data_IF_403971691240
#
_entry.id   IF_403971691240
#
_cell.length_a   1.000
_cell.length_b   1.000
_cell.length_c   1.000
_cell.angle_alpha   90.00
_cell.angle_beta   90.00
_cell.angle_gamma   90.00
#
_symmetry.space_group_name_H-M   'P 1'
#
loop_
_entity.id
_entity.type
_entity.pdbx_description
1 polymer ?
#
# COMPACT_ATOMS: atom_id res chain seq x y z
N UNK A 1 13.07 -4.21 15.79
CA UNK A 1 13.08 -3.43 14.85
C UNK A 1 15.06 -3.38 14.53
N UNK A 2 15.96 -3.12 15.43
CA UNK A 2 17.40 -2.99 14.78
C UNK A 2 17.96 -4.46 14.67
N UNK A 3 17.46 -5.65 14.54
CA UNK A 3 17.94 -7.11 14.01
C UNK A 3 17.50 -7.11 12.63
N UNK A 4 16.12 -6.60 12.54
CA UNK A 4 15.44 -6.68 11.16
C UNK A 4 15.86 -5.50 10.19
N UNK A 5 16.95 -4.27 10.61
CA UNK A 5 17.54 -3.44 9.59
C UNK A 5 19.00 -4.07 9.44
N UNK A 6 19.47 -4.75 10.30
CA UNK A 6 21.16 -5.28 10.26
C UNK A 6 21.06 -6.54 9.24
N UNK A 7 19.38 -7.35 9.49
CA UNK A 7 19.21 -8.43 8.30
C UNK A 7 19.25 -7.84 7.02
N UNK A 8 18.50 -6.95 6.97
CA UNK A 8 18.10 -6.39 5.37
C UNK A 8 19.35 -5.34 4.76
N UNK A 9 20.47 -5.28 5.85
CA UNK A 9 21.59 -4.48 5.16
C UNK A 9 23.23 -5.77 5.14
N UNK A 10 22.66 -6.35 5.47
CA UNK A 10 23.57 -8.03 4.89
C UNK A 10 23.05 -8.35 3.79
N UNK A 11 21.54 -8.40 3.80
CA UNK A 11 21.09 -8.69 2.28
C UNK A 11 21.09 -7.79 1.17
N UNK A 12 21.20 -6.68 0.91
CA UNK A 12 21.93 -5.56 0.77
C UNK A 12 23.28 -5.81 0.22
N UNK A 13 23.97 -6.25 1.12
CA UNK A 13 25.59 -6.45 0.33
C UNK A 13 25.80 -7.88 -0.08
N UNK A 14 24.81 -9.00 0.23
CA UNK A 14 25.10 -9.96 -0.76
C UNK A 14 24.92 -10.07 -1.63
N UNK A 15 23.72 -9.19 -2.21
CA UNK A 15 22.81 -9.14 -3.39
C UNK A 15 23.11 -8.10 -4.87
N UNK A 16 24.51 -7.41 -4.07
CA UNK A 16 24.76 -5.92 -4.95
C UNK A 16 23.57 -5.02 -5.51
N UNK A 17 22.46 -5.07 -3.56
CA UNK A 17 21.20 -4.46 -3.74
C UNK A 17 21.27 -2.76 -4.31
N UNK A 18 20.37 -1.98 -4.53
CA UNK A 18 20.14 -1.05 -4.69
C UNK A 18 19.09 -0.28 -3.67
N UNK A 19 19.39 1.15 -3.58
CA UNK A 19 18.38 1.71 -2.65
C UNK A 19 16.75 1.35 -2.97
N UNK A 20 16.22 1.12 -4.34
CA UNK A 20 14.56 0.26 -3.82
C UNK A 20 14.70 -0.61 -3.54
N UNK A 21 15.58 -1.44 -3.24
CA UNK A 21 15.68 -3.02 -2.59
C UNK A 21 15.12 -2.78 -0.67
N UNK A 22 16.13 -2.07 -0.75
CA UNK A 22 16.29 -1.36 0.77
C UNK A 22 14.66 -1.01 0.84
N UNK A 23 14.14 -0.20 0.45
CA UNK A 23 13.07 0.50 0.62
C UNK A 23 11.59 -0.75 0.32
N UNK A 24 11.85 -1.70 -0.25
CA UNK A 24 10.65 -2.70 -0.67
C UNK A 24 11.14 -4.07 0.39
N UNK A 25 12.25 -4.03 1.21
CA UNK A 25 12.56 -5.18 2.46
C UNK A 25 11.65 -4.18 3.44
N UNK A 26 12.13 -2.73 3.73
CA UNK A 26 11.55 -2.47 4.86
C UNK A 26 10.18 -1.87 4.53
N UNK A 27 9.04 -2.11 3.23
CA UNK A 27 8.15 -1.95 3.44
C UNK A 27 7.10 -2.92 3.82
N UNK A 28 8.42 -4.52 3.26
CA UNK A 28 7.80 -5.77 3.55
C UNK A 28 7.62 -5.75 5.14
N UNK A 29 8.91 -5.58 5.55
CA UNK A 29 8.88 -6.04 7.23
C UNK A 29 8.19 -5.40 7.94
N UNK A 30 7.98 -4.03 7.52
CA UNK A 30 7.10 -3.19 8.73
C UNK A 30 5.24 -2.41 7.85
N UNK A 31 5.43 -2.93 6.80
CA UNK A 31 4.28 -2.17 6.08
C UNK A 31 4.12 -0.70 6.10
N UNK A 32 5.50 -0.31 6.13
CA UNK A 32 5.45 0.96 5.78
C UNK A 32 7.32 1.57 5.46
N UNK A 33 7.66 2.59 5.17
CA UNK A 33 8.91 3.00 5.38
C UNK A 33 9.03 3.92 6.99
N UNK A 34 9.80 3.44 8.06
CA UNK A 34 9.76 4.18 9.11
C UNK A 34 10.75 5.40 8.86
N UNK A 35 10.85 6.46 9.09
CA UNK A 35 12.07 7.57 8.60
C UNK A 35 12.99 6.95 9.66
N UNK A 36 13.09 6.77 10.77
CA UNK A 36 14.31 6.66 11.71
C UNK A 36 15.21 5.11 11.25
N UNK A 37 14.26 4.19 10.48
CA UNK A 37 14.93 3.06 9.42
C UNK A 37 15.81 3.88 8.08
N UNK A 38 15.33 5.06 7.60
CA UNK A 38 15.73 5.28 6.57
C UNK A 38 16.90 6.52 7.18
N UNK A 39 17.18 7.08 8.56
CA UNK A 39 18.48 7.77 8.63
C UNK A 39 18.89 6.46 9.29
N UNK A 40 19.16 5.42 9.70
CA UNK A 40 20.05 4.58 10.12
C UNK A 40 21.12 3.94 8.89
N UNK A 41 19.93 3.40 7.47
CA UNK A 41 20.81 3.22 6.64
C UNK A 41 21.03 4.07 6.22
N UNK A 42 20.90 5.93 6.01
CA UNK A 42 21.75 6.68 5.23
C UNK A 42 23.52 6.74 5.87
N UNK A 43 23.13 6.64 7.13
CA UNK A 43 24.81 7.00 7.81
C UNK A 43 25.34 5.62 7.50
N UNK A 44 24.77 4.56 7.29
CA UNK A 44 25.88 3.24 7.11
C UNK A 44 26.35 3.01 5.72
N UNK A 45 25.12 3.45 4.82
CA UNK A 45 25.55 2.97 3.05
C UNK A 45 26.33 4.72 3.00
N UNK A 46 26.31 5.77 3.85
CA UNK A 46 27.02 6.53 3.48
C UNK A 46 25.81 7.49 2.31
N UNK A 47 25.06 7.04 2.29
CA UNK A 47 24.16 7.72 1.21
C UNK A 47 22.92 8.98 2.10
N UNK A 48 23.17 10.04 1.24
CA UNK A 48 22.49 11.72 1.79
C UNK A 48 20.99 10.54 2.12
N UNK A 49 19.76 11.20 3.19
CA UNK A 49 18.49 10.70 3.33
C UNK A 49 17.89 11.52 2.38
N UNK A 50 18.10 12.46 1.74
CA UNK A 50 17.26 13.10 1.04
C UNK A 50 17.36 12.03 -0.06
N UNK A 51 18.11 11.39 -0.52
CA UNK A 51 17.99 10.36 -1.75
C UNK A 51 17.19 9.14 -1.17
N UNK A 52 17.05 8.75 -0.25
CA UNK A 52 15.59 7.85 0.05
C UNK A 52 14.49 8.10 0.15
N UNK A 53 14.25 9.36 0.84
CA UNK A 53 13.15 10.37 0.77
C UNK A 53 12.50 10.78 -0.91
N UNK A 54 13.81 11.48 -1.99
CA UNK A 54 13.57 11.15 -3.47
C UNK A 54 13.02 10.17 -3.80
N UNK A 55 13.13 8.92 -3.52
CA UNK A 55 13.06 7.34 -4.38
C UNK A 55 11.49 7.17 -3.76
N UNK A 56 11.28 7.06 -2.36
CA UNK A 56 10.24 6.72 -1.72
C UNK A 56 9.46 7.69 -2.15
N UNK A 57 9.24 9.10 -2.23
CA UNK A 57 8.16 9.95 -2.80
C UNK A 57 8.06 9.98 -4.11
N UNK A 58 8.68 9.56 -4.85
CA UNK A 58 8.91 9.13 -6.68
C UNK A 58 8.06 7.86 -6.60
N UNK A 59 8.06 7.00 -6.91
CA UNK A 59 7.68 5.59 -6.75
C UNK A 59 6.20 5.81 -5.53
N UNK A 60 5.40 5.75 -6.01
CA UNK A 60 3.49 5.55 -5.53
C UNK A 60 3.37 4.61 -4.88
N UNK A 61 4.19 3.37 -5.16
CA UNK A 61 4.21 1.94 -4.63
C UNK A 61 4.61 1.98 -3.08
N UNK A 62 6.02 2.93 -2.60
CA UNK A 62 6.27 3.37 -1.13
C UNK A 62 5.15 4.02 -0.10
N UNK A 63 5.11 3.61 0.72
CA UNK A 63 4.75 4.87 1.65
C UNK A 63 5.56 5.15 3.01
N UNK A 64 5.14 6.32 3.10
CA UNK A 64 5.79 6.92 4.39
C UNK A 64 5.77 6.65 6.12
N UNK A 65 4.19 6.75 5.69
CA UNK A 65 2.88 6.39 6.67
C UNK A 65 2.59 5.39 7.23
N UNK A 66 2.32 4.59 8.34
CA UNK A 66 1.69 3.07 8.75
C UNK A 66 0.60 3.15 7.80
N UNK A 67 0.35 2.16 7.21
CA UNK A 67 -0.75 1.48 6.90
C UNK A 67 -2.05 0.32 7.66
N UNK A 68 -3.02 0.28 7.26
CA UNK A 68 -4.15 -0.56 8.04
C UNK A 68 -3.45 -2.13 7.80
N UNK A 69 -4.07 -3.17 8.22
CA UNK A 69 -3.78 -4.35 7.81
C UNK A 69 -3.78 -5.06 6.44
N UNK A 70 -5.11 -4.07 6.31
CA UNK A 70 -5.68 -4.55 4.91
C UNK A 70 -5.42 -3.22 4.04
N UNK A 71 -5.09 -3.94 2.84
CA UNK A 71 -4.79 -2.77 1.55
C UNK A 71 -5.93 -2.92 0.31
N UNK A 72 -6.79 -1.91 0.56
CA UNK A 72 -8.04 -2.12 -0.90
C UNK A 72 -7.82 -0.87 -1.49
N UNK A 73 -6.99 -1.51 -2.65
CA UNK A 73 -6.44 -0.09 -3.67
C UNK A 73 -8.17 -0.73 -4.83
N UNK A 74 -8.63 1.07 -5.19
CA UNK A 74 -9.74 0.99 -6.04
C UNK A 74 -9.14 1.36 -7.53
N UNK A 75 -9.18 0.50 -8.29
CA UNK A 75 -8.84 0.87 -9.78
C UNK A 75 -9.73 2.52 -10.28
N UNK A 76 -8.92 3.74 -10.75
CA UNK A 76 -10.08 4.96 -11.04
C UNK A 76 -9.59 4.97 -12.57
N UNK A 77 -9.36 3.94 -13.60
CA UNK A 77 -9.40 4.29 -14.68
C UNK A 77 -10.40 4.28 -15.43
N UNK A 78 -10.05 5.24 -16.45
CA UNK A 78 -11.20 5.75 -17.09
C UNK A 78 -12.74 4.07 -17.18
N UNK A 79 -11.86 3.14 -17.83
CA UNK A 79 -12.82 2.10 -18.31
C UNK A 79 -13.51 1.84 -16.69
N UNK A 80 -13.12 1.70 -15.55
CA UNK A 80 -13.61 1.35 -13.89
C UNK A 80 -14.45 2.83 -13.48
N UNK A 81 -14.15 4.15 -13.90
CA UNK A 81 -15.19 5.05 -13.94
C UNK A 81 -16.37 4.91 -14.47
N UNK A 82 -16.10 4.86 -15.81
CA UNK A 82 -17.37 4.55 -16.46
C UNK A 82 -18.42 3.61 -15.94
N UNK A 83 -17.33 2.04 -15.29
CA UNK A 83 -18.69 0.74 -14.60
C UNK A 83 -19.01 1.41 -12.84
N UNK A 84 -18.82 2.51 -13.11
CA UNK A 84 -19.03 3.44 -11.74
C UNK A 84 -18.52 2.93 -10.39
N UNK A 85 -16.79 2.60 -10.56
CA UNK A 85 -16.13 2.78 -9.49
C UNK A 85 -16.19 3.76 -8.52
N UNK A 86 -16.31 4.85 -8.48
CA UNK A 86 -16.70 5.88 -7.94
C UNK A 86 -17.54 5.15 -6.70
N UNK A 87 -18.69 4.68 -6.81
CA UNK A 87 -19.76 4.29 -5.73
C UNK A 87 -19.28 2.73 -4.87
N UNK A 88 -18.27 2.83 -5.52
CA UNK A 88 -17.44 1.43 -5.13
C UNK A 88 -16.85 2.04 -4.02
N UNK A 89 -15.83 3.54 -3.93
CA UNK A 89 -15.13 4.09 -3.20
C UNK A 89 -15.86 4.23 -2.46
N UNK A 90 -16.95 4.83 -2.64
CA UNK A 90 -17.84 5.77 -1.66
C UNK A 90 -18.26 4.85 -0.39
N UNK A 91 -18.64 3.72 -1.31
CA UNK A 91 -19.28 2.77 -0.16
C UNK A 91 -18.40 1.96 0.72
N UNK A 92 -16.97 2.14 0.51
CA UNK A 92 -15.85 1.61 1.36
C UNK A 92 -15.77 2.90 2.07
N UNK A 93 -15.22 4.30 2.17
CA UNK A 93 -15.04 4.91 3.32
C UNK A 93 -16.24 5.10 3.84
N UNK A 94 -17.39 5.04 3.74
CA UNK A 94 -18.76 4.77 4.14
C UNK A 94 -19.17 3.58 5.36
N UNK A 95 -18.80 2.83 5.03
CA UNK A 95 -18.21 1.32 5.59
C UNK A 95 -17.45 1.22 6.59
N UNK A 96 -16.47 1.61 6.37
CA UNK A 96 -14.99 1.60 6.89
C UNK A 96 -15.05 2.79 7.94
N UNK A 97 -16.19 3.76 7.83
CA UNK A 97 -15.69 4.70 8.43
C UNK A 97 -14.65 5.24 8.63
N UNK A 98 -13.80 5.69 7.42
CA UNK A 98 -13.04 6.29 7.21
C UNK A 98 -13.03 7.73 7.53
N UNK A 99 -12.08 8.66 8.63
CA UNK A 99 -12.12 9.98 8.24
C UNK A 99 -11.93 10.69 7.33
N UNK A 100 -12.62 11.87 7.26
CA UNK A 100 -11.86 12.75 5.95
C UNK A 100 -10.81 13.23 5.78
N UNK A 101 -10.36 12.89 4.47
CA UNK A 101 -8.84 13.50 4.31
C UNK A 101 -7.63 11.92 4.61
N UNK A 102 -8.10 11.52 5.24
CA UNK A 102 -7.96 10.23 5.61
C UNK A 102 -7.81 8.88 4.69
N UNK A 103 -7.00 8.00 4.52
CA UNK A 103 -6.99 6.68 3.77
C UNK A 103 -7.35 5.86 4.66
N UNK A 104 -6.99 5.71 6.26
CA UNK A 104 -6.80 4.30 6.89
C UNK A 104 -7.57 4.35 7.85
N UNK A 105 -8.40 3.31 8.38
CA UNK A 105 -9.30 3.40 9.74
C UNK A 105 -8.28 3.97 11.13
N UNK A 106 -8.82 3.87 11.64
CA UNK A 106 -8.40 5.39 13.24
C UNK A 106 -8.16 3.25 13.98
N UNK A 107 -8.58 2.56 13.69
CA UNK A 107 -7.90 0.91 14.26
C UNK A 107 -7.09 -0.05 13.78
N UNK A 108 -6.80 0.79 12.58
CA UNK A 108 -5.42 0.42 11.99
C UNK A 108 -5.72 -1.12 11.19
N UNK A 109 -6.83 -1.08 10.94
CA UNK A 109 -7.27 -2.44 10.47
C UNK A 109 -7.41 -2.44 8.62
N UNK A 110 -8.08 -1.44 8.27
CA UNK A 110 -7.78 -0.98 6.78
C UNK A 110 -7.66 -0.10 6.24
N UNK A 111 -6.82 0.46 4.75
CA UNK A 111 -6.51 0.87 4.13
C UNK A 111 -7.09 1.54 2.84
N UNK A 112 -7.79 2.68 2.31
CA UNK A 112 -8.41 2.55 1.32
C UNK A 112 -7.83 3.36 0.22
N UNK A 113 -6.77 2.84 -0.74
CA UNK A 113 -6.45 3.80 -1.53
C UNK A 113 -6.76 3.83 -3.19
N UNK A 114 -6.80 5.08 -3.78
CA UNK A 114 -7.01 5.02 -5.37
C UNK A 114 -5.47 4.86 -6.17
N UNK A 115 -6.23 4.34 -7.31
CA UNK A 115 -5.08 3.75 -8.05
C UNK A 115 -5.57 4.65 -9.70
N UNK A 116 -4.35 5.46 -10.49
CA UNK A 116 -5.08 5.91 -11.66
C UNK A 116 -5.47 4.50 -12.13
N UNK A 117 -4.54 3.15 -12.64
CA UNK A 117 -5.03 2.08 -13.55
C UNK A 117 -4.43 1.08 -13.15
N UNK A 118 -4.83 -0.05 -13.16
CA UNK A 118 -4.28 -1.29 -12.98
C UNK A 118 -3.97 -1.89 -14.00
N UNK A 119 -4.62 -1.99 -15.34
CA UNK A 119 -4.43 -1.71 -16.15
C UNK A 119 -5.11 -3.60 -16.78
N UNK A 120 -6.47 -4.12 -16.28
CA UNK A 120 -7.14 -4.81 -16.02
C UNK A 120 -8.51 -4.45 -16.51
N UNK A 121 -8.62 -3.95 -17.65
CA UNK A 121 -10.26 -3.37 -18.04
C UNK A 121 -10.77 -3.98 -18.53
N UNK A 122 -10.56 -4.95 -19.36
CA UNK A 122 -11.72 -6.36 -19.92
C UNK A 122 -12.37 -6.62 -18.79
N UNK A 123 -12.11 -6.64 -17.27
CA UNK A 123 -12.63 -7.02 -15.97
C UNK A 123 -13.14 -5.55 -15.19
N UNK A 124 -13.24 -4.77 -15.77
CA UNK A 124 -13.54 -3.68 -14.57
C UNK A 124 -14.91 -3.64 -14.50
N UNK A 125 -15.66 -3.01 -12.85
CA UNK A 125 -14.74 -2.25 -12.20
C UNK A 125 -13.81 -3.53 -11.43
N UNK A 126 -12.33 -2.83 -11.19
CA UNK A 126 -11.45 -3.79 -10.42
C UNK A 126 -11.29 -2.86 -9.05
N UNK A 127 -10.95 -3.79 -7.92
CA UNK A 127 -10.20 -3.81 -7.32
C UNK A 127 -9.32 -4.78 -5.99
N UNK A 128 -8.17 -4.23 -5.70
CA UNK A 128 -7.25 -4.88 -5.48
C UNK A 128 -6.90 -5.10 -3.80
N UNK A 129 -7.38 -6.29 -3.28
CA UNK A 129 -7.30 -6.21 -1.95
C UNK A 129 -5.91 -7.21 -1.44
N UNK A 130 -5.28 -6.65 -0.49
CA UNK A 130 -3.98 -7.19 -0.11
C UNK A 130 -2.85 -7.90 -1.10
N UNK A 131 -3.39 -7.33 -2.05
CA UNK A 131 -2.10 -7.65 -3.59
C UNK A 131 -2.97 -9.05 -4.34
N UNK A 132 -4.35 -9.56 -4.11
CA UNK A 132 -5.44 -10.02 -4.98
C UNK A 132 -6.24 -8.89 -6.00
N UNK A 133 -6.31 -9.86 -7.14
CA UNK A 133 -6.98 -8.86 -8.02
C UNK A 133 -8.63 -9.32 -8.26
N UNK A 134 -9.19 -8.27 -7.69
CA UNK A 134 -11.08 -8.78 -7.94
C UNK A 134 -11.62 -7.50 -9.27
N UNK A 135 -12.40 -8.31 -10.13
CA UNK A 135 -12.92 -7.78 -11.05
C UNK A 135 -14.31 -8.01 -10.93
N UNK A 136 -15.18 -7.62 -12.18
CA UNK A 136 -16.24 -7.25 -12.13
C UNK A 136 -17.00 -6.90 -10.44
N UNK A 137 -16.03 -5.65 -9.75
CA UNK A 137 -16.46 -5.99 -8.46
C UNK A 137 -18.02 -4.92 -8.39
N UNK A 138 -18.67 -5.20 -7.09
CA UNK A 138 -19.77 -4.62 -7.15
C UNK A 138 -19.93 -3.99 -5.33
N UNK A 139 -20.70 -3.33 -5.09
CA UNK A 139 -20.61 -2.54 -3.63
C UNK A 139 -21.19 -3.84 -2.84
N UNK A 140 -21.96 -4.54 -3.20
CA UNK A 140 -22.11 -6.02 -2.36
C UNK A 140 -21.30 -6.97 -2.14
N UNK A 141 -20.66 -7.28 -3.48
CA UNK A 141 -19.27 -8.10 -3.44
C UNK A 141 -18.24 -7.77 -2.18
N UNK A 142 -18.15 -6.40 -2.55
CA UNK A 142 -16.70 -6.03 -1.76
C UNK A 142 -17.65 -5.82 -0.12
N UNK A 143 -18.16 -5.61 0.04
CA UNK A 143 -18.97 -5.58 1.71
C UNK A 143 -19.08 -7.11 1.69
N UNK A 144 -18.65 -8.06 1.33
CA UNK A 144 -19.07 -9.67 1.86
C UNK A 144 -17.18 -9.71 2.17
N UNK A 145 -16.65 -9.31 1.04
CA UNK A 145 -14.79 -9.02 1.04
C UNK A 145 -14.63 -8.61 2.62
N UNK A 146 -14.51 -7.71 2.71
CA UNK A 146 -14.37 -6.54 4.16
C UNK A 146 -15.06 -7.57 5.33
N UNK A 147 -16.49 -8.46 5.04
CA UNK A 147 -16.68 -8.87 6.38
C UNK A 147 -16.22 -10.70 6.31
N UNK A 148 -15.41 -11.12 5.47
CA UNK A 148 -14.72 -11.94 5.66
C UNK A 148 -13.17 -11.70 6.16
N UNK A 149 -12.56 -10.49 5.43
CA UNK A 149 -11.22 -9.68 6.09
C UNK A 149 -11.52 -9.86 7.58
N UNK A 150 -12.17 -9.02 7.85
CA UNK A 150 -12.86 -8.86 9.30
C UNK A 150 -12.75 -10.23 10.20
N UNK A 151 -12.81 -11.08 9.45
CA UNK A 151 -13.30 -12.32 10.12
C UNK A 151 -11.90 -13.25 10.12
N UNK A 152 -10.86 -12.84 9.36
CA UNK A 152 -9.75 -13.47 9.60
C UNK A 152 -9.57 -14.50 8.83
N UNK A 153 -10.21 -14.51 7.41
CA UNK A 153 -10.53 -15.05 5.99
C UNK A 153 -9.83 -14.47 5.39
#
# INVERSE_FOLDING_TARGET
>A
MQESLERILEDYHRSDGNLISILQNLEEEFGYIPQDAVYWFAERLDIPPAKFFGVATFYAQFHLKPRGKNIITACCGTACHVKGAERIINSLTRELQIPSGEDTTEDREFTVEKVNCVGACSIAPVVIINKEVHGKMTPEKLMKEIKNLRRGR
#
